data_IF_290766429906
#
_entry.id   IF_290766429906
#
_cell.length_a   1.000
_cell.length_b   1.000
_cell.length_c   1.000
_cell.angle_alpha   90.00
_cell.angle_beta   90.00
_cell.angle_gamma   90.00
#
_symmetry.space_group_name_H-M   'P 1'
#
loop_
_entity.id
_entity.type
_entity.pdbx_description
1 polymer ?
#
# COMPACT_ATOMS: atom_id res chain seq x y z
N UNK A 1 13.00 2.61 0.32
CA UNK A 1 12.12 1.85 -0.61
C UNK A 1 11.08 1.16 -0.06
N UNK A 2 9.97 1.22 -0.62
CA UNK A 2 9.23 0.50 -0.67
C UNK A 2 8.82 -0.78 -1.40
N UNK A 3 9.32 -2.04 -1.16
CA UNK A 3 9.06 -2.68 -2.88
C UNK A 3 7.64 -3.21 -1.67
N UNK A 4 6.55 -3.27 -2.84
CA UNK A 4 5.14 -4.24 -2.68
C UNK A 4 5.66 -4.96 -3.65
N UNK A 5 5.98 -6.29 -3.05
CA UNK A 5 6.00 -7.65 -3.51
C UNK A 5 4.95 -8.18 -3.69
N UNK A 6 3.99 -8.98 -4.74
CA UNK A 6 3.23 -9.41 -4.74
C UNK A 6 3.14 -10.71 -3.63
N UNK A 7 2.31 -11.01 -2.70
CA UNK A 7 2.32 -11.95 -2.00
C UNK A 7 2.44 -13.39 -3.04
N UNK A 8 3.28 -13.56 -2.45
CA UNK A 8 4.13 -15.07 -3.04
C UNK A 8 3.00 -16.08 -3.28
N UNK A 9 2.51 -16.01 -4.31
CA UNK A 9 1.58 -17.12 -4.82
C UNK A 9 -0.03 -16.86 -6.25
N UNK A 10 0.39 -14.99 -6.11
CA UNK A 10 -0.58 -14.56 -7.37
C UNK A 10 0.08 -14.84 -8.97
N UNK A 11 -0.80 -15.01 -9.69
CA UNK A 11 -0.03 -15.09 -10.63
C UNK A 11 -0.36 -13.52 -11.28
N UNK A 12 0.85 -13.07 -12.22
CA UNK A 12 0.85 -11.78 -12.54
C UNK A 12 -0.40 -11.69 -13.49
N UNK A 13 -1.17 -11.11 -12.81
CA UNK A 13 -3.01 -10.19 -14.11
C UNK A 13 -2.35 -8.95 -14.03
N UNK A 14 -2.44 -8.70 -14.74
CA UNK A 14 -2.84 -7.05 -15.06
C UNK A 14 -3.11 -6.09 -14.39
N UNK A 15 -2.76 -5.49 -13.72
CA UNK A 15 -3.55 -4.80 -12.30
C UNK A 15 -4.06 -3.22 -12.55
N UNK A 16 -5.57 -3.17 -12.89
CA UNK A 16 -6.44 -2.24 -13.20
C UNK A 16 -6.38 -0.86 -12.63
N UNK A 17 -6.53 -1.33 -11.10
CA UNK A 17 -6.56 -0.16 -10.05
C UNK A 17 -5.65 -0.53 -9.06
N UNK A 18 -4.63 0.68 -8.22
CA UNK A 18 -3.72 -0.05 -7.39
C UNK A 18 -4.42 1.36 -6.00
N UNK A 19 -5.06 1.12 -5.18
CA UNK A 19 -4.98 1.59 -4.02
C UNK A 19 -3.93 1.79 -2.93
N UNK A 20 -3.39 2.87 -2.49
CA UNK A 20 -2.34 2.75 -1.45
C UNK A 20 -2.84 3.31 0.00
N UNK A 21 -3.09 2.97 1.29
CA UNK A 21 -3.67 4.22 2.31
C UNK A 21 -2.64 2.98 3.19
N UNK A 22 -2.87 4.06 4.39
CA UNK A 22 -1.68 4.39 5.48
C UNK A 22 -2.28 4.79 6.24
N UNK A 23 -2.13 4.10 7.82
CA UNK A 23 -2.36 4.65 9.18
C UNK A 23 -1.45 4.64 9.67
N UNK A 24 -1.67 5.60 10.85
CA UNK A 24 -0.41 6.16 11.86
C UNK A 24 -1.18 5.88 13.73
N UNK A 25 -2.52 5.33 13.26
CA UNK A 25 -3.03 4.75 14.88
C UNK A 25 -3.30 3.18 14.37
N UNK A 26 -2.23 2.14 13.84
CA UNK A 26 -2.24 1.00 14.17
C UNK A 26 -3.37 0.35 13.08
N UNK A 27 -3.68 0.66 12.41
CA UNK A 27 -5.13 0.79 11.51
C UNK A 27 -6.40 0.80 11.84
N UNK A 28 -6.55 1.81 12.76
CA UNK A 28 -8.04 2.64 13.24
C UNK A 28 -8.52 3.26 12.40
N UNK A 29 -7.63 4.00 11.25
CA UNK A 29 -8.16 5.08 10.97
C UNK A 29 -6.88 5.24 9.33
N UNK A 30 -7.75 5.15 8.52
CA UNK A 30 -6.89 4.85 6.60
C UNK A 30 -6.57 5.99 5.92
N UNK A 31 -5.58 6.34 5.26
CA UNK A 31 -5.66 7.90 4.86
C UNK A 31 -5.32 7.40 2.85
N UNK A 32 -5.68 7.77 2.52
CA UNK A 32 -5.51 7.58 0.83
C UNK A 32 -4.28 8.45 0.31
N UNK A 33 -2.99 7.20 -0.03
CA UNK A 33 -2.25 8.03 -1.06
C UNK A 33 -2.47 8.79 -2.08
N UNK A 34 -2.09 9.93 -2.02
CA UNK A 34 -2.39 9.85 -4.11
C UNK A 34 -1.47 9.91 -4.79
N UNK A 35 -0.25 9.94 -4.22
CA UNK A 35 0.67 9.87 -5.41
C UNK A 35 1.63 8.42 -5.43
N UNK A 36 0.37 7.63 -6.16
CA UNK A 36 1.35 6.03 -6.24
C UNK A 36 1.44 5.74 -7.59
N UNK A 37 2.55 5.43 -7.52
CA UNK A 37 2.74 5.23 -9.35
C UNK A 37 3.99 3.92 -9.41
N UNK A 38 2.89 3.69 -10.45
CA UNK A 38 3.24 2.40 -11.11
C UNK A 38 5.31 2.20 -11.43
N UNK A 39 5.44 1.67 -11.18
CA UNK A 39 7.19 1.67 -11.86
C UNK A 39 7.39 0.83 -12.31
N UNK A 40 7.31 -0.53 -12.31
CA UNK A 40 7.77 -1.70 -13.60
C UNK A 40 6.64 -3.13 -12.87
N UNK A 41 6.04 -3.60 -14.05
CA UNK A 41 5.71 -5.00 -13.82
C UNK A 41 4.61 -5.30 -12.35
N UNK A 42 4.33 -4.09 -12.20
CA UNK A 42 3.46 -4.72 -10.73
C UNK A 42 3.84 -3.79 -9.65
N UNK A 43 4.82 -3.38 -9.67
CA UNK A 43 5.90 -2.51 -8.38
C UNK A 43 4.85 -1.69 -8.64
N UNK A 44 4.92 -0.64 -7.23
CA UNK A 44 4.56 0.26 -6.90
C UNK A 44 4.80 1.53 -6.31
N UNK A 45 5.32 2.65 -6.45
CA UNK A 45 6.47 3.56 -5.48
C UNK A 45 5.12 4.67 -5.09
N UNK A 46 5.34 4.87 -3.38
CA UNK A 46 4.45 6.15 -3.16
C UNK A 46 5.59 7.06 -2.43
N UNK A 47 5.47 8.09 -2.49
CA UNK A 47 5.83 9.12 -1.43
C UNK A 47 4.90 9.60 -0.41
N UNK A 48 5.58 9.19 1.01
CA UNK A 48 4.64 9.70 1.85
C UNK A 48 5.63 11.21 2.59
N UNK A 49 4.80 12.09 2.99
CA UNK A 49 5.10 13.22 3.72
C UNK A 49 4.86 13.19 4.94
N UNK A 50 6.13 12.66 5.83
CA UNK A 50 5.81 12.54 7.50
C UNK A 50 5.31 13.62 8.13
N UNK A 51 4.67 14.32 7.66
CA UNK A 51 4.45 15.93 8.26
C UNK A 51 3.63 16.03 9.73
N UNK A 52 4.38 15.20 10.33
CA UNK A 52 3.88 14.99 12.32
C UNK A 52 3.00 14.15 12.20
N UNK A 53 3.33 12.74 11.90
CA UNK A 53 2.83 11.51 12.24
C UNK A 53 2.96 11.26 13.86
N UNK A 54 2.01 11.49 14.51
CA UNK A 54 2.45 11.04 16.10
C UNK A 54 1.94 9.28 16.13
N UNK A 55 2.29 8.71 15.65
CA UNK A 55 2.55 7.40 16.03
C UNK A 55 3.47 6.88 15.58
N UNK A 56 3.70 5.91 16.91
CA UNK A 56 5.37 5.32 16.22
C UNK A 56 5.02 4.12 15.03
N UNK A 57 4.36 3.79 14.60
CA UNK A 57 4.85 2.95 13.56
C UNK A 57 3.70 3.79 12.28
N UNK A 58 3.89 3.46 11.26
CA UNK A 58 3.34 3.47 9.91
C UNK A 58 2.39 1.75 9.31
N UNK A 59 1.44 1.77 9.45
CA UNK A 59 0.19 0.45 8.70
C UNK A 59 0.33 0.90 7.43
N UNK A 60 0.38 -0.19 6.44
CA UNK A 60 -0.26 0.29 5.17
C UNK A 60 -1.61 -0.47 4.77
N UNK A 61 -2.20 -0.36 4.03
CA UNK A 61 -3.74 -0.94 3.51
C UNK A 61 -3.01 -0.87 1.70
N UNK A 62 -3.23 -2.27 1.06
CA UNK A 62 -3.28 -2.20 -0.09
C UNK A 62 -4.20 -2.85 -0.82
N UNK A 63 -5.45 -2.42 -1.59
CA UNK A 63 -6.61 -2.77 -2.96
C UNK A 63 -5.95 -2.79 -3.96
N UNK A 64 -5.77 -4.06 -4.86
CA UNK A 64 -5.53 -4.01 -6.32
C UNK A 64 -6.91 -4.86 -6.57
N UNK A 65 -7.34 -4.19 -7.95
CA UNK A 65 -8.44 -4.67 -9.03
C UNK A 65 -7.62 -5.49 -9.91
N UNK A 66 -8.00 -6.60 -10.29
CA UNK A 66 -7.36 -6.62 -12.28
C UNK A 66 -8.08 -6.51 -12.72
N UNK A 67 -8.08 -6.65 -14.56
CA UNK A 67 -9.15 -6.38 -15.40
C UNK A 67 -9.99 -7.16 -15.30
N UNK A 68 -10.18 -8.47 -15.10
CA UNK A 68 -11.26 -9.41 -14.29
C UNK A 68 -12.43 -9.31 -13.46
N UNK A 69 -12.44 -8.03 -12.79
CA UNK A 69 -12.80 -7.92 -11.52
C UNK A 69 -12.61 -8.43 -10.33
N UNK A 70 -11.13 -9.44 -10.08
CA UNK A 70 -11.16 -9.86 -8.49
C UNK A 70 -9.88 -8.61 -8.29
N UNK A 71 -10.47 -8.76 -6.93
CA UNK A 71 -10.24 -7.78 -5.66
C UNK A 71 -9.26 -8.53 -4.60
N UNK A 72 -7.89 -7.96 -4.80
CA UNK A 72 -7.41 -8.47 -3.11
C UNK A 72 -7.04 -6.93 -2.20
N UNK A 73 -7.29 -7.02 -1.32
CA UNK A 73 -7.06 -6.29 -0.25
C UNK A 73 -6.26 -7.00 0.93
N UNK A 74 -5.18 -6.27 1.30
CA UNK A 74 -3.58 -6.45 1.90
C UNK A 74 -3.58 -5.63 2.80
N UNK A 75 -3.78 -6.04 4.26
CA UNK A 75 -3.25 -5.10 5.58
C UNK A 75 -1.98 -5.27 6.17
N UNK A 76 -1.70 -4.60 6.50
CA UNK A 76 0.18 -4.82 7.03
C UNK A 76 0.09 -4.04 8.44
N UNK A 77 -0.23 -4.00 9.53
CA UNK A 77 0.08 -3.74 10.73
C UNK A 77 1.34 -3.23 11.17
N UNK A 78 1.54 -2.01 11.39
CA UNK A 78 2.95 -1.63 11.98
C UNK A 78 4.37 -1.74 10.87
N UNK A 79 4.00 -1.43 9.36
CA UNK A 79 4.30 -1.89 8.90
C UNK A 79 6.13 -1.48 8.68
N UNK A 80 6.26 -0.07 9.48
CA UNK A 80 7.36 0.25 9.28
C UNK A 80 7.06 1.78 10.65
N UNK A 81 8.33 1.45 11.55
CA UNK A 81 8.48 2.01 12.71
C UNK A 81 9.08 3.97 12.06
N UNK A 82 8.50 4.73 12.42
CA UNK A 82 8.78 6.16 12.77
C UNK A 82 9.81 6.61 13.25
N UNK A 83 10.99 7.23 12.95
CA UNK A 83 11.16 7.81 14.29
C UNK A 83 11.64 9.42 13.89
#
# INVERSE_FOLDING_TARGET
MLTVAHPEGAEPSPVDEVVLEVSYDDGASWQRVRDVRERDGGRYAARLDDRGAAGEFLSLRVTASDVEGNTVEQEIIRAYALR
#
